data_IF_779400130247
#
_entry.id   IF_779400130247
#
_cell.length_a   1.000
_cell.length_b   1.000
_cell.length_c   1.000
_cell.angle_alpha   90.00
_cell.angle_beta   90.00
_cell.angle_gamma   90.00
#
_symmetry.space_group_name_H-M   'P 1'
#
loop_
_entity.id
_entity.type
_entity.pdbx_description
1 polymer ?
#
# COMPACT_ATOMS: atom_id res chain seq x y z
N UNK A 1 4.97 -15.70 -29.24
CA UNK A 1 5.39 -14.82 -28.16
C UNK A 1 4.24 -14.74 -27.35
N UNK A 2 4.09 -14.71 -26.08
CA UNK A 2 3.38 -15.01 -25.13
C UNK A 2 2.77 -13.81 -24.93
N UNK A 3 1.50 -14.44 -24.50
CA UNK A 3 0.00 -13.24 -24.01
C UNK A 3 0.19 -12.58 -23.03
N UNK A 4 0.21 -11.26 -23.01
CA UNK A 4 0.38 -10.41 -21.94
C UNK A 4 -0.08 -10.89 -20.63
N UNK A 5 -1.45 -11.16 -21.12
CA UNK A 5 -2.52 -11.77 -19.94
C UNK A 5 -2.42 -13.22 -19.24
N UNK A 6 -1.66 -14.08 -19.68
CA UNK A 6 -0.86 -15.50 -19.78
C UNK A 6 0.57 -14.92 -18.52
N UNK A 7 0.81 -13.90 -18.88
CA UNK A 7 2.35 -13.26 -18.25
C UNK A 7 1.66 -13.21 -16.62
N UNK A 8 0.64 -12.05 -16.90
CA UNK A 8 0.07 -11.26 -15.88
C UNK A 8 -0.37 -11.69 -15.02
N UNK A 9 -1.10 -12.81 -15.32
CA UNK A 9 -1.88 -13.92 -14.31
C UNK A 9 -0.82 -14.96 -13.41
N UNK A 10 0.28 -15.61 -14.44
CA UNK A 10 1.47 -15.87 -13.37
C UNK A 10 1.96 -15.21 -12.78
N UNK A 11 2.21 -13.85 -12.93
CA UNK A 11 2.92 -12.84 -11.95
C UNK A 11 2.04 -12.68 -10.95
N UNK A 12 0.82 -12.31 -11.03
CA UNK A 12 -0.11 -12.06 -9.70
C UNK A 12 -0.26 -13.42 -9.15
N UNK A 13 -0.72 -14.52 -9.62
CA UNK A 13 -0.43 -15.87 -8.54
C UNK A 13 1.08 -15.58 -7.76
N UNK A 14 2.20 -15.69 -8.08
CA UNK A 14 3.34 -15.91 -7.55
C UNK A 14 3.62 -14.90 -6.40
N UNK A 15 3.09 -13.53 -6.81
CA UNK A 15 3.34 -12.34 -6.00
C UNK A 15 2.05 -12.47 -4.59
N UNK A 16 0.81 -13.00 -4.79
CA UNK A 16 -0.11 -13.22 -4.10
C UNK A 16 0.07 -14.21 -3.02
N UNK A 17 1.06 -15.55 -3.14
CA UNK A 17 1.61 -16.27 -2.20
C UNK A 17 1.89 -15.31 -0.79
N UNK A 18 2.59 -13.93 -1.38
CA UNK A 18 3.04 -12.99 0.18
C UNK A 18 1.85 -12.62 0.79
N UNK A 19 0.79 -12.41 -0.24
CA UNK A 19 -0.43 -11.48 0.03
C UNK A 19 -0.90 -12.24 1.56
N UNK A 20 -0.89 -13.68 1.13
CA UNK A 20 -1.48 -14.37 2.12
C UNK A 20 -1.12 -14.98 3.36
N UNK A 21 0.59 -15.15 3.28
CA UNK A 21 1.10 -15.38 4.35
C UNK A 21 1.27 -14.07 5.26
N UNK A 22 1.37 -13.00 4.53
CA UNK A 22 1.05 -11.57 5.61
C UNK A 22 0.08 -11.24 6.04
N UNK A 23 -0.86 -11.89 5.62
CA UNK A 23 -1.97 -11.79 5.66
C UNK A 23 -2.60 -12.66 7.13
N UNK A 24 -2.25 -13.99 7.30
CA UNK A 24 -2.47 -15.03 7.76
C UNK A 24 -1.62 -14.23 9.02
N UNK A 25 -0.58 -13.65 9.23
CA UNK A 25 0.67 -13.51 10.07
C UNK A 25 -0.55 -11.72 10.59
N UNK A 26 -0.82 -11.30 10.05
CA UNK A 26 -1.73 -9.92 10.71
C UNK A 26 -2.86 -10.68 11.69
N UNK A 27 -3.50 -11.65 10.56
CA UNK A 27 -5.17 -12.29 11.48
C UNK A 27 -4.85 -12.88 12.38
N UNK A 28 -3.41 -13.85 12.87
CA UNK A 28 -3.09 -14.43 14.09
C UNK A 28 -2.65 -13.35 15.15
N UNK A 29 -1.63 -12.01 14.58
CA UNK A 29 -1.72 -11.23 15.69
C UNK A 29 -2.36 -10.59 15.99
N UNK A 30 -3.84 -10.31 15.27
CA UNK A 30 -4.53 -9.48 16.00
C UNK A 30 -5.57 -10.43 16.88
N UNK A 31 -5.75 -11.49 16.49
CA UNK A 31 -6.30 -12.22 17.36
C UNK A 31 -5.89 -12.56 18.88
N UNK A 32 -3.96 -12.82 18.65
CA UNK A 32 -3.43 -12.72 19.93
C UNK A 32 -3.81 -11.58 21.20
N UNK A 33 -3.28 -10.33 19.83
CA UNK A 33 -3.79 -8.94 20.75
C UNK A 33 -5.42 -9.19 21.42
N UNK A 34 -6.28 -9.58 20.72
CA UNK A 34 -7.99 -9.51 20.83
C UNK A 34 -7.80 -10.26 22.58
N UNK A 35 -7.78 -11.65 22.41
CA UNK A 35 -7.68 -12.42 23.49
C UNK A 35 -6.66 -11.91 24.53
N UNK A 36 -5.80 -11.32 24.55
CA UNK A 36 -4.86 -10.15 25.17
C UNK A 36 -5.56 -9.52 25.92
N UNK A 37 -6.61 -8.43 25.38
CA UNK A 37 -7.30 -7.63 25.77
C UNK A 37 -8.93 -8.04 26.26
N UNK A 38 -9.17 -9.36 25.91
CA UNK A 38 -10.25 -9.71 26.88
C UNK A 38 -9.74 -10.44 28.26
N UNK A 39 -8.41 -10.94 28.00
CA UNK A 39 -8.10 -11.70 29.49
C UNK A 39 -7.46 -10.46 30.17
N UNK A 40 -7.82 -9.40 30.19
CA UNK A 40 -7.06 -8.27 31.00
C UNK A 40 -8.09 -7.66 31.39
N UNK A 41 -9.39 -7.41 30.91
CA UNK A 41 -10.55 -6.79 31.55
C UNK A 41 -11.38 -7.90 32.64
N UNK A 42 -11.27 -7.50 33.80
CA UNK A 42 -11.76 -8.50 34.91
C UNK A 42 -13.34 -8.00 35.06
N UNK A 43 -14.19 -7.61 33.36
CA UNK A 43 -15.28 -7.26 33.05
C UNK A 43 -16.22 -7.99 32.51
N UNK A 44 -17.80 -7.84 32.40
CA UNK A 44 -18.76 -7.87 31.20
C UNK A 44 -18.58 -6.54 30.42
N UNK A 45 -18.03 -7.10 29.14
CA UNK A 45 -18.16 -6.19 27.83
C UNK A 45 -19.00 -5.21 27.60
N UNK A 46 -19.08 -4.23 28.16
CA UNK A 46 -20.11 -3.24 27.27
C UNK A 46 -19.66 -2.04 26.47
N UNK A 47 -20.60 -1.83 25.64
CA UNK A 47 -20.68 -0.54 24.60
C UNK A 47 -21.25 0.42 25.00
N UNK A 48 -20.18 1.41 24.92
CA UNK A 48 -20.29 3.00 25.51
C UNK A 48 -20.84 3.65 24.65
N UNK A 49 -21.72 4.26 24.63
CA UNK A 49 -22.10 5.62 23.96
C UNK A 49 -22.68 6.65 24.67
N UNK A 50 -21.42 7.73 25.23
CA UNK A 50 -21.59 8.55 25.80
C UNK A 50 -22.23 8.09 27.24
N UNK A 51 -23.36 8.59 27.55
CA UNK A 51 -23.50 7.98 28.97
C UNK A 51 -24.60 6.98 28.95
N UNK A 52 -24.81 5.99 28.05
CA UNK A 52 -25.21 4.85 28.22
C UNK A 52 -24.30 3.82 27.94
N UNK A 53 -24.00 3.23 28.74
CA UNK A 53 -24.28 1.67 28.88
C UNK A 53 -24.95 0.53 28.55
N UNK A 54 -24.62 -0.55 27.39
CA UNK A 54 -25.60 -1.37 27.52
C UNK A 54 -24.65 -2.88 27.52
N UNK A 55 -24.74 -3.80 27.65
CA UNK A 55 -23.94 -5.02 28.38
C UNK A 55 -24.42 -5.55 26.81
N UNK A 56 -23.05 -6.14 26.12
CA UNK A 56 -23.12 -6.53 24.69
C UNK A 56 -22.75 -8.20 25.21
N UNK A 57 -23.31 -9.14 24.06
CA UNK A 57 -22.63 -10.34 24.11
C UNK A 57 -21.39 -10.81 24.03
N UNK A 58 -20.40 -11.53 24.56
CA UNK A 58 -19.11 -11.83 25.01
C UNK A 58 -19.17 -11.82 23.56
N UNK A 59 -19.35 -12.61 22.77
CA UNK A 59 -19.17 -12.94 21.10
C UNK A 59 -18.68 -11.88 20.01
N UNK A 60 -20.09 -11.38 20.18
CA UNK A 60 -19.96 -10.08 19.43
C UNK A 60 -19.24 -8.92 19.66
N UNK A 61 -18.60 -8.28 21.41
CA UNK A 61 -17.17 -8.15 21.63
C UNK A 61 -16.84 -8.70 21.20
N UNK A 62 -16.11 -9.60 21.16
CA UNK A 62 -15.10 -10.43 20.90
C UNK A 62 -14.86 -10.19 19.23
N UNK A 63 -15.82 -10.43 18.28
CA UNK A 63 -15.65 -10.24 17.20
C UNK A 63 -15.18 -8.31 16.96
N UNK A 64 -16.13 -7.81 17.25
CA UNK A 64 -15.70 -6.50 17.25
C UNK A 64 -14.53 -5.95 17.66
N UNK A 65 -13.94 -6.61 18.71
CA UNK A 65 -12.40 -5.95 19.15
C UNK A 65 -11.55 -6.47 18.60
N UNK A 66 -12.01 -7.93 17.92
CA UNK A 66 -10.94 -8.45 16.88
C UNK A 66 -10.57 -8.00 15.21
N UNK A 67 -12.19 -7.13 15.20
CA UNK A 67 -12.42 -5.94 13.51
C UNK A 67 -11.18 -5.06 14.26
N UNK A 68 -11.43 -4.40 15.50
CA UNK A 68 -10.86 -2.91 15.47
C UNK A 68 -8.75 -3.24 15.62
N UNK A 69 -8.83 -4.60 16.00
CA UNK A 69 -7.18 -5.24 16.23
C UNK A 69 -7.01 -5.40 14.52
N UNK A 70 -7.86 -6.13 13.77
CA UNK A 70 -7.63 -5.99 12.40
C UNK A 70 -7.29 -4.96 11.74
N UNK A 71 -7.77 -3.93 12.05
CA UNK A 71 -7.19 -2.21 11.16
C UNK A 71 -6.08 -1.92 12.10
N UNK A 72 -6.16 -1.96 12.77
CA UNK A 72 -4.75 -1.62 13.22
C UNK A 72 -3.69 -2.16 12.89
N UNK A 73 -3.27 -3.47 13.03
CA UNK A 73 -2.54 -4.29 12.46
C UNK A 73 -2.01 -4.05 11.25
N UNK A 74 -3.43 -3.82 10.59
CA UNK A 74 -3.58 -3.84 8.43
C UNK A 74 -1.90 -2.56 8.45
N UNK A 75 -2.31 -1.35 9.03
CA UNK A 75 -1.29 -0.56 8.79
C UNK A 75 0.46 -1.00 8.95
N UNK A 76 0.45 -2.03 9.73
CA UNK A 76 1.97 -2.73 9.86
C UNK A 76 1.77 -3.53 8.74
N UNK A 77 0.90 -4.56 8.05
CA UNK A 77 0.85 -5.16 7.26
C UNK A 77 1.25 -4.78 6.19
N UNK A 78 0.40 -3.93 5.20
CA UNK A 78 0.64 -3.21 4.36
C UNK A 78 2.00 -2.68 3.98
N UNK A 79 3.09 -1.89 5.28
CA UNK A 79 4.02 -1.46 5.33
C UNK A 79 5.17 -2.41 5.39
N UNK A 80 4.76 -3.72 5.83
CA UNK A 80 5.68 -4.87 5.58
C UNK A 80 5.46 -5.33 4.14
N UNK A 81 4.10 -5.67 3.62
CA UNK A 81 4.02 -5.74 2.15
C UNK A 81 4.79 -5.38 0.92
N UNK A 82 4.83 -3.75 1.06
CA UNK A 82 4.74 -2.76 0.30
C UNK A 82 6.78 -2.98 0.30
N UNK A 83 7.48 -3.15 1.43
CA UNK A 83 8.79 -3.79 1.29
C UNK A 83 9.15 -4.71 1.04
N UNK A 84 8.29 -5.85 0.67
CA UNK A 84 8.91 -7.39 0.52
C UNK A 84 8.24 -7.42 -1.21
N UNK A 85 6.94 -6.79 -1.37
CA UNK A 85 6.30 -6.95 -2.58
C UNK A 85 7.59 -5.76 -3.67
N UNK A 86 8.20 -4.84 -3.09
CA UNK A 86 9.25 -3.76 -3.78
C UNK A 86 10.57 -4.95 -4.14
N UNK A 87 10.92 -5.31 -3.07
CA UNK A 87 11.93 -6.65 -3.22
C UNK A 87 11.25 -7.26 -4.46
N UNK A 88 10.57 -8.09 -3.88
CA UNK A 88 10.00 -9.27 -5.32
C UNK A 88 10.04 -8.47 -6.64
N UNK A 89 9.12 -7.70 -6.79
CA UNK A 89 9.26 -6.70 -7.76
C UNK A 89 10.28 -6.75 -9.00
N UNK A 90 11.30 -6.19 -7.94
CA UNK A 90 12.81 -5.96 -8.34
C UNK A 90 13.76 -6.95 -8.65
N UNK A 91 13.26 -8.25 -7.78
CA UNK A 91 13.57 -9.75 -8.36
C UNK A 91 13.23 -10.20 -9.41
N UNK A 92 11.78 -9.91 -9.75
CA UNK A 92 11.20 -10.50 -11.33
C UNK A 92 11.88 -9.88 -12.17
N UNK A 93 11.94 -8.21 -12.50
CA UNK A 93 12.55 -7.48 -12.91
C UNK A 93 14.25 -7.76 -12.96
N UNK A 94 15.09 -8.82 -12.68
CA UNK A 94 16.47 -9.17 -12.70
C UNK A 94 16.43 -10.41 -13.10
N UNK A 95 15.39 -11.51 -12.50
CA UNK A 95 15.70 -12.89 -13.21
C UNK A 95 15.79 -13.42 -14.27
N UNK A 96 16.94 -13.97 -14.83
CA UNK A 96 17.19 -14.73 -15.84
C UNK A 96 16.20 -15.77 -16.41
N UNK A 97 15.25 -16.76 -15.77
CA UNK A 97 14.38 -17.26 -15.77
C UNK A 97 13.50 -16.53 -16.26
N UNK A 98 12.60 -15.46 -15.74
CA UNK A 98 11.46 -14.86 -16.71
C UNK A 98 12.23 -13.59 -17.73
N UNK A 99 12.94 -13.09 -17.97
CA UNK A 99 13.36 -12.67 -18.89
C UNK A 99 13.77 -13.64 -20.01
N UNK A 100 13.59 -15.10 -20.12
CA UNK A 100 13.57 -15.76 -21.44
C UNK A 100 12.17 -16.04 -21.54
N UNK A 101 11.14 -15.48 -21.24
CA UNK A 101 9.79 -15.50 -21.99
C UNK A 101 9.71 -14.46 -23.24
N UNK A 102 9.08 -15.16 -24.11
CA UNK A 102 9.44 -14.25 -25.05
C UNK A 102 8.34 -13.34 -25.24
N UNK A 103 8.85 -12.11 -24.73
CA UNK A 103 7.37 -10.96 -24.78
C UNK A 103 8.33 -9.36 -24.41
N UNK A 104 8.04 -8.46 -25.01
CA UNK A 104 8.44 -7.06 -25.07
C UNK A 104 8.75 -6.88 -23.95
N UNK A 105 10.03 -5.99 -23.62
CA UNK A 105 10.13 -5.37 -21.88
C UNK A 105 9.51 -4.50 -21.17
N UNK A 106 8.96 -3.37 -22.51
CA UNK A 106 7.96 -3.09 -21.88
C UNK A 106 6.60 -3.59 -21.42
N UNK A 107 6.34 -4.74 -21.88
CA UNK A 107 4.88 -5.42 -21.75
C UNK A 107 5.35 -6.33 -20.64
N UNK A 108 6.53 -7.05 -19.97
CA UNK A 108 6.93 -7.34 -19.07
C UNK A 108 7.51 -6.12 -17.66
N UNK A 109 7.77 -4.96 -18.16
CA UNK A 109 7.54 -4.29 -16.72
C UNK A 109 6.62 -3.71 -16.46
N UNK A 110 5.47 -3.47 -17.55
CA UNK A 110 4.05 -2.99 -17.16
C UNK A 110 3.05 -4.24 -16.39
N UNK A 111 3.59 -5.91 -16.58
CA UNK A 111 2.98 -6.56 -16.19
C UNK A 111 3.52 -6.94 -14.48
N UNK A 112 4.92 -6.60 -14.33
CA UNK A 112 5.58 -6.69 -12.92
C UNK A 112 4.91 -5.78 -12.18
N UNK A 113 4.69 -4.14 -12.51
CA UNK A 113 4.66 -3.11 -11.64
C UNK A 113 2.63 -3.60 -11.39
N UNK A 114 2.31 -3.94 -12.60
CA UNK A 114 0.43 -3.59 -12.18
C UNK A 114 0.50 -4.90 -11.88
N UNK A 115 1.08 -6.11 -12.01
CA UNK A 115 0.86 -7.41 -10.82
C UNK A 115 1.25 -7.26 -9.59
N UNK A 116 2.10 -6.16 -8.59
CA UNK A 116 2.24 -5.92 -7.60
C UNK A 116 1.59 -5.11 -7.08
N UNK A 117 1.49 -3.85 -7.68
CA UNK A 117 -0.48 -3.37 -7.24
C UNK A 117 -1.52 -3.17 -6.99
N UNK A 118 -1.51 -4.66 -8.19
CA UNK A 118 -2.96 -5.42 -7.90
C UNK A 118 -3.05 -6.49 -6.69
N UNK A 119 -1.54 -6.73 -6.40
CA UNK A 119 -1.57 -7.63 -5.48
C UNK A 119 -1.30 -7.55 -4.24
N UNK A 120 -1.37 -5.18 -3.64
CA UNK A 120 -1.73 -4.57 -2.78
C UNK A 120 -2.73 -4.30 -2.66
N UNK A 121 -3.34 -4.32 -3.50
CA UNK A 121 -4.70 -3.68 -3.59
C UNK A 121 -5.51 -5.40 -3.50
N UNK A 122 -5.40 -6.09 -3.21
CA UNK A 122 -6.16 -7.55 -2.88
C UNK A 122 -5.28 -8.08 -1.46
N UNK A 123 -4.73 -7.48 -1.28
CA UNK A 123 -4.04 -7.55 0.61
C UNK A 123 -5.23 -6.31 1.14
N UNK A 124 -5.55 -5.40 0.72
CA UNK A 124 -6.49 -4.67 1.43
C UNK A 124 -7.75 -5.15 1.21
N UNK A 125 -8.65 -5.63 -0.23
CA UNK A 125 -9.56 -6.06 -0.15
C UNK A 125 -9.71 -7.12 0.99
N UNK A 126 -8.65 -8.39 1.22
CA UNK A 126 -8.60 -9.23 2.24
C UNK A 126 -9.09 -9.01 3.50
N UNK A 127 -8.47 -7.63 3.71
CA UNK A 127 -9.04 -6.69 5.20
C UNK A 127 -10.03 -6.64 5.04
N UNK A 128 -10.52 -5.67 4.31
CA UNK A 128 -11.98 -4.81 4.56
C UNK A 128 -12.77 -5.98 4.61
N UNK A 129 -13.12 -7.21 3.66
CA UNK A 129 -13.76 -8.30 3.99
C UNK A 129 -14.01 -8.89 4.98
N UNK A 130 -12.44 -8.94 6.04
CA UNK A 130 -12.71 -9.37 6.99
C UNK A 130 -13.01 -8.46 8.03
N UNK A 131 -12.65 -7.55 8.43
CA UNK A 131 -13.23 -6.52 9.10
C UNK A 131 -14.72 -6.45 9.04
N UNK A 132 -15.35 -6.16 7.74
CA UNK A 132 -16.87 -6.58 7.54
C UNK A 132 -17.45 -7.37 8.23
N UNK A 133 -17.20 -8.58 7.84
CA UNK A 133 -17.70 -9.93 8.29
C UNK A 133 -17.74 -10.09 9.42
N UNK A 134 -16.79 -9.46 10.28
CA UNK A 134 -16.00 -9.91 11.93
C UNK A 134 -17.26 -8.54 12.53
N UNK A 135 -17.51 -7.30 12.04
CA UNK A 135 -18.21 -6.60 12.17
C UNK A 135 -19.79 -6.59 12.02
N UNK A 136 -20.93 -7.80 11.23
CA UNK A 136 -21.76 -8.26 11.07
C UNK A 136 -22.51 -8.28 11.91
N UNK A 137 -22.30 -8.99 13.23
CA UNK A 137 -22.76 -9.80 13.94
C UNK A 137 -23.30 -8.53 14.92
N UNK A 138 -22.63 -7.39 14.95
CA UNK A 138 -23.17 -6.24 15.48
C UNK A 138 -24.42 -6.02 15.32
N UNK A 139 -24.34 -5.90 14.40
CA UNK A 139 -25.85 -5.59 13.64
C UNK A 139 -27.44 -6.46 14.50
N UNK A 140 -27.02 -7.74 14.98
CA UNK A 140 -27.74 -8.88 15.55
C UNK A 140 -28.37 -8.02 16.87
N UNK A 141 -27.44 -7.25 17.57
CA UNK A 141 -27.57 -7.32 18.91
C UNK A 141 -28.53 -6.05 19.03
N UNK A 142 -29.61 -5.93 19.68
CA UNK A 142 -30.44 -4.96 19.62
C UNK A 142 -30.18 -3.96 20.50
N UNK A 143 -29.22 -3.62 21.70
CA UNK A 143 -28.89 -2.57 22.51
C UNK A 143 -27.62 -1.93 21.46
N UNK A 144 -26.81 -2.50 20.67
CA UNK A 144 -25.78 -1.94 19.16
C UNK A 144 -26.16 -1.50 18.69
N UNK A 145 -27.69 -1.75 18.39
CA UNK A 145 -28.86 -1.34 17.20
C UNK A 145 -28.97 -0.19 17.32
N UNK A 146 -29.79 -0.22 18.60
CA UNK A 146 -30.02 1.29 19.10
C UNK A 146 -29.41 2.55 19.54
N UNK A 147 -27.76 1.85 20.28
CA UNK A 147 -27.10 3.01 20.14
C UNK A 147 -26.03 3.40 18.92
N UNK A 148 -26.02 2.36 18.06
CA UNK A 148 -25.53 2.94 16.40
C UNK A 148 -26.46 4.01 16.07
N UNK A 149 -28.14 3.63 15.97
CA UNK A 149 -29.42 4.26 15.58
C UNK A 149 -29.16 5.78 16.21
N UNK A 150 -29.01 5.86 17.65
CA UNK A 150 -28.59 6.90 18.01
C UNK A 150 -27.36 7.73 18.29
N UNK A 151 -26.18 6.76 17.31
CA UNK A 151 -25.19 7.88 17.41
C UNK A 151 -25.03 8.50 15.80
N UNK A 152 -26.55 8.45 15.17
CA UNK A 152 -26.89 8.97 14.00
C UNK A 152 -25.82 9.43 13.48
N UNK A 153 -24.84 8.28 12.26
CA UNK A 153 -23.77 8.48 11.29
C UNK A 153 -24.36 9.33 10.12
N UNK A 154 -24.97 10.39 10.48
CA UNK A 154 -25.62 11.41 9.06
C UNK A 154 -24.25 11.56 8.37
N UNK A 155 -24.12 10.53 7.24
CA UNK A 155 -23.17 10.78 6.37
C UNK A 155 -23.07 11.73 5.15
N UNK A 156 -23.14 12.75 5.12
CA UNK A 156 -22.84 13.89 4.08
C UNK A 156 -22.61 13.68 2.82
N UNK A 157 -23.13 14.38 2.26
CA UNK A 157 -22.16 13.73 0.61
C UNK A 157 -21.05 14.12 0.84
N UNK A 158 -20.55 15.42 1.78
CA UNK A 158 -19.40 15.36 2.12
C UNK A 158 -17.94 14.70 2.45
N UNK A 159 -19.12 13.63 3.42
CA UNK A 159 -18.28 12.91 4.38
C UNK A 159 -17.95 11.59 2.98
N UNK A 160 -18.79 11.42 2.19
CA UNK A 160 -18.61 10.39 1.59
C UNK A 160 -17.57 10.68 0.24
N UNK A 161 -17.58 11.69 0.23
CA UNK A 161 -16.55 12.42 -0.98
C UNK A 161 -15.00 12.16 0.03
N UNK A 162 -15.00 12.87 0.98
CA UNK A 162 -13.88 12.42 1.89
C UNK A 162 -13.28 10.65 2.41
N UNK A 163 -14.29 10.24 2.39
CA UNK A 163 -13.94 9.13 1.87
C UNK A 163 -13.44 8.02 1.06
N UNK A 164 -14.25 8.41 0.06
CA UNK A 164 -13.42 7.92 -1.71
C UNK A 164 -12.28 8.64 -1.78
N UNK A 165 -11.99 9.76 -1.46
CA UNK A 165 -11.00 10.94 -1.90
C UNK A 165 -9.70 10.13 -0.94
N UNK A 166 -9.97 9.69 0.26
CA UNK A 166 -8.70 9.51 0.95
C UNK A 166 -8.42 8.01 0.54
N UNK A 167 -9.30 7.07 0.39
CA UNK A 167 -9.12 5.88 -0.34
C UNK A 167 -8.08 6.19 -1.33
N UNK A 168 -8.43 6.67 -2.83
CA UNK A 168 -8.25 7.21 -3.60
C UNK A 168 -6.79 7.86 -3.63
N UNK A 169 -6.20 8.56 -2.40
CA UNK A 169 -4.91 8.66 -2.45
C UNK A 169 -4.23 7.80 -1.87
N UNK A 170 -4.54 6.97 -1.03
CA UNK A 170 -3.99 5.80 -0.42
C UNK A 170 -3.66 4.66 -1.56
N UNK A 171 -4.19 4.50 -2.58
CA UNK A 171 -3.96 3.73 -3.80
C UNK A 171 -2.86 4.58 -4.32
N UNK A 172 -2.96 6.15 -4.40
CA UNK A 172 -2.01 6.65 -5.34
C UNK A 172 -0.79 6.71 -4.59
N UNK A 173 -0.54 6.90 -3.65
CA UNK A 173 0.37 6.79 -2.72
C UNK A 173 1.25 5.38 -2.71
N UNK A 174 0.46 4.34 -2.66
CA UNK A 174 0.89 2.74 -2.80
C UNK A 174 1.57 2.60 -4.13
N UNK A 175 0.85 3.44 -5.33
CA UNK A 175 1.46 3.34 -6.68
C UNK A 175 2.81 3.73 -6.64
N UNK A 176 3.09 4.85 -6.09
CA UNK A 176 3.88 6.26 -6.07
C UNK A 176 5.64 5.26 -5.74
N UNK A 177 4.94 4.43 -4.21
CA UNK A 177 6.18 3.67 -3.80
C UNK A 177 6.83 2.83 -4.71
N UNK A 178 5.86 2.25 -5.01
CA UNK A 178 6.55 1.01 -6.78
C UNK A 178 7.26 1.73 -7.80
N UNK A 179 6.41 3.01 -8.02
CA UNK A 179 7.33 3.38 -9.15
C UNK A 179 8.45 4.72 -8.92
N UNK A 180 8.69 4.99 -7.50
CA UNK A 180 9.76 5.15 -6.65
C UNK A 180 10.76 4.24 -6.84
N UNK A 181 10.30 3.40 -6.21
CA UNK A 181 11.73 2.11 -6.28
C UNK A 181 12.10 1.27 -7.27
N UNK A 182 11.18 1.59 -7.98
CA UNK A 182 11.90 1.24 -9.39
C UNK A 182 12.67 2.28 -9.90
N UNK A 183 12.14 3.50 -10.03
CA UNK A 183 13.46 4.49 -10.48
C UNK A 183 14.93 4.50 -9.77
N UNK A 184 14.98 3.98 -8.48
CA UNK A 184 15.99 4.27 -7.92
C UNK A 184 16.84 2.90 -8.62
N UNK A 185 15.74 1.74 -8.45
CA UNK A 185 17.19 0.95 -9.06
C UNK A 185 17.30 1.02 -10.48
N UNK A 186 16.60 1.44 -11.43
CA UNK A 186 16.35 1.69 -13.38
C UNK A 186 17.66 2.67 -13.49
N UNK A 187 17.39 4.07 -12.33
CA UNK A 187 18.78 4.72 -12.04
C UNK A 187 19.93 4.61 -11.77
N UNK A 188 19.88 4.12 -10.81
CA UNK A 188 21.14 3.40 -10.45
C UNK A 188 22.01 2.39 -10.91
N UNK A 189 21.12 1.65 -11.55
CA UNK A 189 21.70 0.98 -13.20
C UNK A 189 22.09 1.32 -13.94
N UNK A 190 21.66 2.29 -14.61
CA UNK A 190 21.77 3.02 -15.88
C UNK A 190 23.00 3.71 -15.51
N UNK A 191 23.16 4.24 -14.25
CA UNK A 191 24.31 4.86 -13.64
C UNK A 191 25.78 4.19 -13.80
N UNK A 192 25.27 2.64 -13.06
CA UNK A 192 26.45 1.90 -13.53
C UNK A 192 26.75 1.05 -14.98
N UNK A 193 26.11 1.26 -15.82
CA UNK A 193 26.34 0.91 -16.99
C UNK A 193 26.88 2.28 -17.69
N UNK A 194 26.51 3.46 -17.83
CA UNK A 194 27.21 4.61 -17.89
C UNK A 194 28.71 4.94 -17.64
N UNK A 195 29.14 4.34 -16.58
CA UNK A 195 30.31 4.15 -16.39
C UNK A 195 31.82 2.87 -16.69
N UNK A 196 31.89 3.21 -18.10
CA UNK A 196 32.49 2.27 -18.55
C UNK A 196 34.26 2.29 -17.36
N UNK A 197 34.79 1.06 -17.38
CA UNK A 197 35.94 1.23 -16.73
C UNK A 197 36.92 1.87 -17.30
N UNK A 198 37.63 2.65 -16.66
CA UNK A 198 38.62 3.89 -16.95
C UNK A 198 38.17 5.29 -17.42
N UNK A 199 38.17 6.50 -16.17
CA UNK A 199 39.52 6.72 -16.15
C UNK A 199 39.89 7.57 -14.88
N UNK A 200 38.83 7.56 -14.09
CA UNK A 200 39.12 7.67 -12.61
C UNK A 200 38.09 7.25 -11.34
N UNK A 201 38.58 6.64 -10.77
CA UNK A 201 37.58 5.44 -9.92
C UNK A 201 36.97 6.53 -8.81
N UNK A 202 37.39 7.84 -8.84
CA UNK A 202 37.39 9.09 -7.54
C UNK A 202 36.35 9.49 -8.43
N UNK A 203 35.63 9.91 -9.96
CA UNK A 203 34.84 10.69 -10.51
C UNK A 203 33.71 9.57 -10.61
N UNK A 204 33.57 8.56 -10.77
CA UNK A 204 33.00 7.34 -11.13
C UNK A 204 32.20 7.40 -9.22
N UNK A 205 32.96 7.37 -8.36
CA UNK A 205 32.87 7.40 -6.78
C UNK A 205 31.69 8.54 -6.87
N UNK A 206 32.09 9.88 -7.22
CA UNK A 206 31.84 10.52 -6.61
C UNK A 206 30.06 10.90 -7.56
N UNK A 207 30.43 11.06 -8.75
CA UNK A 207 29.02 11.08 -9.81
C UNK A 207 27.67 9.85 -9.15
N UNK A 208 28.37 8.86 -9.09
CA UNK A 208 27.42 8.11 -8.18
C UNK A 208 27.15 8.49 -6.49
N UNK A 209 27.59 8.75 -5.89
CA UNK A 209 27.91 9.78 -4.44
C UNK A 209 26.36 10.94 -4.65
N UNK A 210 26.74 11.70 -5.88
CA UNK A 210 25.80 13.32 -5.92
C UNK A 210 24.21 12.50 -6.61
N UNK A 211 24.34 11.31 -7.71
CA UNK A 211 22.72 11.12 -7.23
C UNK A 211 21.98 10.23 -6.74
N UNK A 212 22.92 9.52 -5.78
CA UNK A 212 22.55 8.80 -4.60
C UNK A 212 21.71 9.95 -3.35
N UNK A 213 22.53 10.67 -3.55
CA UNK A 213 22.00 12.86 -3.09
C UNK A 213 21.00 12.64 -3.49
N UNK A 214 20.84 13.23 -4.97
CA UNK A 214 19.67 13.56 -5.50
C UNK A 214 18.92 12.33 -5.33
N UNK A 215 19.02 11.43 -5.68
CA UNK A 215 17.75 10.48 -5.35
C UNK A 215 17.50 10.22 -3.44
N UNK A 216 17.87 10.62 -2.64
CA UNK A 216 17.86 10.88 -0.97
C UNK A 216 16.94 11.62 -1.19
N UNK A 217 17.49 13.22 -1.93
CA UNK A 217 16.72 14.40 -1.72
C UNK A 217 15.41 14.48 -2.49
N UNK A 218 15.39 13.78 -3.27
CA UNK A 218 13.87 13.34 -4.27
C UNK A 218 12.94 12.93 -3.40
N UNK A 219 13.53 11.74 -2.24
CA UNK A 219 12.73 10.43 -1.44
C UNK A 219 12.34 11.63 -0.17
N UNK A 220 12.93 12.70 0.20
CA UNK A 220 13.15 13.61 1.40
C UNK A 220 11.95 13.71 0.96
N UNK A 221 11.59 14.62 -0.20
CA UNK A 221 11.17 16.02 -0.25
C UNK A 221 9.69 14.73 -1.00
N UNK A 222 9.32 13.62 -1.77
CA UNK A 222 8.54 13.16 -1.51
C UNK A 222 7.56 12.13 -0.42
N UNK A 223 8.88 11.94 0.24
CA UNK A 223 8.17 11.40 1.90
C UNK A 223 7.72 12.86 2.74
N UNK A 224 8.17 13.92 2.54
CA UNK A 224 7.71 15.10 3.19
C UNK A 224 6.33 15.63 3.10
N UNK A 225 5.95 15.27 1.51
CA UNK A 225 5.03 15.58 0.79
C UNK A 225 4.05 14.43 1.42
N UNK A 226 4.43 13.41 1.58
CA UNK A 226 3.63 11.83 1.91
C UNK A 226 2.98 12.26 3.31
N UNK A 227 3.90 12.48 4.43
CA UNK A 227 3.79 12.50 6.04
C UNK A 227 3.01 13.89 6.15
N UNK A 228 3.17 14.83 4.81
CA UNK A 228 2.68 16.27 5.27
C UNK A 228 0.94 15.99 4.93
N UNK A 229 0.77 15.16 4.06
CA UNK A 229 -0.39 14.64 3.50
C UNK A 229 -1.09 13.86 4.21
N UNK A 230 -0.80 13.10 4.62
CA UNK A 230 -0.86 12.02 5.36
C UNK A 230 -1.29 12.48 6.99
N UNK A 231 -0.58 13.55 7.96
CA UNK A 231 -1.13 13.99 8.60
C UNK A 231 -1.86 14.82 8.72
N UNK A 232 -2.48 15.21 6.92
CA UNK A 232 -4.01 16.04 7.27
C UNK A 232 -5.27 15.09 6.90
N UNK A 233 -4.80 14.08 6.00
CA UNK A 233 -5.97 12.99 6.05
C UNK A 233 -6.13 11.48 6.26
N UNK A 234 -5.68 12.01 7.50
CA UNK A 234 -6.59 11.19 8.22
C UNK A 234 -7.92 11.33 8.93
N UNK A 235 -8.68 10.34 8.16
CA UNK A 235 -9.85 10.13 8.81
C UNK A 235 -10.77 10.36 10.28
N UNK A 236 -9.64 10.33 10.99
CA UNK A 236 -9.55 10.32 12.41
C UNK A 236 -9.44 11.59 13.08
N UNK A 237 -8.43 12.62 11.89
CA UNK A 237 -8.00 13.99 12.29
C UNK A 237 -9.09 15.14 12.46
N UNK A 238 -9.80 15.31 13.78
CA UNK A 238 -10.53 16.25 13.64
C UNK A 238 -10.03 17.70 13.47
N UNK A 239 -9.32 18.08 12.27
CA UNK A 239 -8.69 19.17 11.81
C UNK A 239 -9.44 19.90 10.84
N UNK A 240 -9.72 21.39 10.99
CA UNK A 240 -10.56 22.29 9.93
C UNK A 240 -10.21 22.66 8.90
N UNK A 241 -9.29 21.66 8.63
CA UNK A 241 -8.52 22.60 7.31
C UNK A 241 -9.34 22.06 5.83
N UNK A 242 -9.56 23.32 5.01
CA UNK A 242 -10.97 22.99 3.84
C UNK A 242 -9.33 22.59 2.50
N UNK A 243 -9.02 20.99 3.05
CA UNK A 243 -8.36 20.56 1.97
C UNK A 243 -9.31 20.23 0.85
N UNK A 244 -8.04 20.89 -0.54
CA UNK A 244 -8.62 20.83 -1.44
C UNK A 244 -8.57 19.11 -2.30
N UNK A 245 -9.56 18.28 -1.65
CA UNK A 245 -8.87 16.77 -2.23
C UNK A 245 -8.95 16.47 -3.37
N UNK A 246 -9.58 17.35 -4.64
CA UNK A 246 -9.51 17.57 -6.13
C UNK A 246 -8.06 17.35 -6.33
N UNK A 247 -7.69 18.59 -6.10
CA UNK A 247 -6.41 19.15 -6.60
C UNK A 247 -5.36 17.89 -5.69
N UNK A 248 -5.13 17.76 -4.91
CA UNK A 248 -4.42 16.98 -3.89
C UNK A 248 -4.21 15.78 -5.02
N UNK A 249 -5.00 14.50 -5.05
CA UNK A 249 -5.46 14.00 -5.97
C UNK A 249 -5.06 13.88 -6.97
N UNK A 250 -5.32 14.77 -7.60
CA UNK A 250 -4.59 14.96 -9.25
C UNK A 250 -3.28 15.32 -9.18
N UNK A 251 -2.79 15.92 -8.24
CA UNK A 251 -1.07 16.28 -8.10
C UNK A 251 -0.27 14.62 -7.92
N UNK A 252 -0.83 14.13 -6.98
CA UNK A 252 -0.39 12.43 -6.69
C UNK A 252 -0.54 11.77 -8.62
N UNK A 253 -1.98 11.71 -8.82
CA UNK A 253 -1.40 11.40 -10.23
C UNK A 253 -1.07 11.51 -11.61
N UNK A 254 -0.36 13.37 -11.25
CA UNK A 254 0.40 13.59 -12.20
C UNK A 254 2.07 13.41 -11.91
N UNK A 255 2.23 13.20 -10.52
CA UNK A 255 3.39 12.65 -10.11
C UNK A 255 3.52 10.77 -10.25
N UNK A 256 3.03 10.45 -10.31
CA UNK A 256 2.70 9.21 -10.59
C UNK A 256 3.17 8.98 -12.31
N UNK A 257 2.01 9.45 -12.92
CA UNK A 257 2.23 9.38 -14.20
C UNK A 257 4.08 9.95 -14.76
N UNK A 258 4.41 10.82 -14.36
CA UNK A 258 5.40 10.99 -15.07
C UNK A 258 6.58 10.45 -14.08
N UNK A 259 6.86 10.08 -13.10
CA UNK A 259 7.85 8.92 -12.44
C UNK A 259 7.62 7.61 -13.54
N UNK A 260 6.42 7.01 -14.05
CA UNK A 260 6.39 5.83 -14.62
C UNK A 260 6.77 6.15 -15.72
N UNK A 261 6.27 7.22 -16.73
CA UNK A 261 7.07 7.63 -18.04
C UNK A 261 8.77 8.06 -17.95
N UNK A 262 9.34 8.68 -16.64
CA UNK A 262 10.92 8.75 -16.58
C UNK A 262 11.40 6.78 -16.85
N UNK A 263 10.62 5.90 -16.17
CA UNK A 263 10.84 4.73 -15.21
C UNK A 263 10.97 3.75 -17.30
N UNK A 264 9.93 4.26 -17.73
CA UNK A 264 9.88 3.30 -18.89
C UNK A 264 10.91 4.04 -19.95
N UNK A 265 11.03 5.16 -20.18
CA UNK A 265 12.22 6.09 -20.40
C UNK A 265 13.61 5.55 -20.22
N UNK A 266 13.80 5.58 -18.91
CA UNK A 266 15.26 4.96 -18.65
C UNK A 266 15.43 3.21 -18.94
N UNK A 267 14.38 2.49 -19.06
CA UNK A 267 14.23 1.24 -19.08
C UNK A 267 14.78 1.01 -20.93
N UNK A 268 14.17 1.82 -21.78
CA UNK A 268 13.89 1.68 -23.28
C UNK A 268 15.30 2.59 -23.68
N UNK A 269 15.96 3.66 -23.29
CA UNK A 269 17.15 3.97 -23.84
C UNK A 269 18.50 3.60 -23.06
N UNK A 270 18.31 2.42 -21.74
CA UNK A 270 19.53 2.33 -21.07
C UNK A 270 19.83 0.72 -20.62
N UNK A 271 18.52 0.23 -21.20
CA UNK A 271 18.73 -1.68 -20.14
C UNK A 271 18.40 -2.31 -21.32
N UNK A 272 17.70 -1.51 -22.29
CA UNK A 272 17.44 -2.31 -23.83
C UNK A 272 18.77 -2.63 -24.56
N UNK A 273 19.17 -3.62 -24.10
CA UNK A 273 20.10 -4.40 -25.37
C UNK A 273 19.86 -3.78 -26.74
N UNK A 274 20.50 -2.93 -27.33
CA UNK A 274 20.41 -2.70 -29.28
C UNK A 274 20.82 -4.08 -29.16
N UNK A 275 20.01 -4.97 -30.21
CA UNK A 275 19.86 -5.68 -31.54
C UNK A 275 21.40 -5.67 -32.11
N UNK A 276 22.15 -5.58 -31.98
CA UNK A 276 23.46 -5.56 -33.04
C UNK A 276 23.39 -6.54 -34.06
#
# INVERSE_FOLDING_TARGET
MTSFNTLFNRMFQEKSKSVYLIFLIQAFASLCFTIIGFVSENGTPEFVNGKDTSSVNVIVAFLAVFAVMMLITSFIADFVYWIISSIKNEKINRSQTWRLIPVTDTKFLLSNFGTAFLTYIWLGILEAVTIIVTLLPMLSDQDVRKAIGQASIHLSARDWQEMLASLGLIILIGYAWYAIVSLLNLASRSIIDFLPGGSSKVLTFIIRVVVIIAIIWILGHAASIIFSVLGEFSPFAVNNYDIDYATTLLQFLVFDVVITLIDIFLLNKFVEAKQN
#
